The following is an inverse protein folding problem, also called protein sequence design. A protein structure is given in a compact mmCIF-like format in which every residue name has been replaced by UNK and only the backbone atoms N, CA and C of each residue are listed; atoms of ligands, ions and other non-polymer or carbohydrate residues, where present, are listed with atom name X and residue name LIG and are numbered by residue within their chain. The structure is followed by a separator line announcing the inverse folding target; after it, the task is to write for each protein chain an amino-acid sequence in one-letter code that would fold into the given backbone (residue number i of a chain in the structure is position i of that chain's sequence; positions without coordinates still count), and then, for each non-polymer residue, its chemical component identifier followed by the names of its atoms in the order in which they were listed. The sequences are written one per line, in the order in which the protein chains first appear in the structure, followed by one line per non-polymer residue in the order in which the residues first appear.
data_IF_199736516590
#
_entry.id   IF_199736516590
#
_cell.length_a   1.000
_cell.length_b   1.000
_cell.length_c   1.000
_cell.angle_alpha   90.00
_cell.angle_beta   90.00
_cell.angle_gamma   90.00
#
_symmetry.space_group_name_H-M   'P 1'
#
loop_
_entity.id
_entity.type
_entity.pdbx_description
1 polymer ?
#
# COMPACT_ATOMS: atom_id res chain seq x y z
N UNK A 1 -14.10 6.57 -20.20
CA UNK A 1 -12.28 7.06 -19.33
C UNK A 1 -12.64 6.24 -18.48
N UNK A 2 -12.23 4.63 -17.75
CA UNK A 2 -11.80 4.16 -16.64
C UNK A 2 -12.23 5.52 -15.39
N UNK A 3 -13.11 4.95 -14.46
CA UNK A 3 -12.95 5.55 -13.11
C UNK A 3 -12.18 4.81 -11.91
N UNK A 4 -11.85 6.11 -11.26
CA UNK A 4 -10.66 5.71 -10.19
C UNK A 4 -11.26 4.29 -9.38
N UNK A 5 -12.46 4.33 -8.84
CA UNK A 5 -13.11 2.86 -8.41
C UNK A 5 -13.20 1.77 -9.47
N UNK A 6 -13.21 1.80 -10.19
CA UNK A 6 -13.37 0.45 -11.60
C UNK A 6 -11.98 -0.09 -11.79
N UNK A 7 -10.79 0.90 -11.67
CA UNK A 7 -9.30 0.37 -11.24
C UNK A 7 -9.14 -0.38 -10.08
N UNK A 8 -9.59 0.07 -9.28
CA UNK A 8 -9.74 -0.71 -7.59
C UNK A 8 -10.41 -1.92 -7.73
N UNK A 9 -10.94 -1.77 -8.17
CA UNK A 9 -12.34 -3.07 -8.80
C UNK A 9 -11.79 -4.56 -9.27
N UNK A 10 -10.93 -3.47 -10.56
CA UNK A 10 -10.43 -4.40 -11.11
C UNK A 10 -9.02 -4.87 -10.50
N UNK A 11 -8.21 -4.69 -9.80
CA UNK A 11 -7.12 -4.98 -9.29
C UNK A 11 -7.27 -5.60 -7.96
N UNK A 12 -8.87 -5.70 -6.81
CA UNK A 12 -8.79 -6.52 -6.21
C UNK A 12 -9.76 -7.35 -6.59
N UNK A 13 -10.08 -7.76 -7.99
CA UNK A 13 -10.26 -8.78 -8.63
C UNK A 13 -9.27 -9.54 -9.17
N UNK A 14 -8.40 -9.14 -9.35
CA UNK A 14 -6.82 -9.73 -9.95
C UNK A 14 -6.31 -10.32 -8.93
N UNK A 15 -6.33 -9.83 -7.64
CA UNK A 15 -5.54 -10.11 -6.44
C UNK A 15 -6.37 -11.21 -6.04
N UNK A 16 -7.73 -11.31 -5.76
CA UNK A 16 -8.42 -12.38 -5.72
C UNK A 16 -8.63 -13.79 -6.49
N UNK A 17 -8.48 -13.63 -7.76
CA UNK A 17 -8.31 -14.26 -8.97
C UNK A 17 -7.12 -15.12 -8.58
N UNK A 18 -5.74 -14.42 -8.37
CA UNK A 18 -4.46 -15.13 -8.29
C UNK A 18 -4.39 -16.00 -7.11
N UNK A 19 -5.21 -15.31 -5.86
CA UNK A 19 -5.00 -16.13 -4.50
C UNK A 19 -6.03 -17.54 -4.32
N UNK A 20 -7.07 -17.34 -5.52
CA UNK A 20 -7.70 -18.48 -5.44
C UNK A 20 -7.22 -19.74 -7.01
N UNK A 21 -5.96 -18.93 -7.12
CA UNK A 21 -5.76 -20.12 -8.20
C UNK A 21 -6.02 -20.14 -9.51
N UNK A 22 -7.23 -19.08 -9.62
CA UNK A 22 -7.65 -19.08 -11.42
C UNK A 22 -7.30 -18.57 -12.06
N UNK A 23 -6.30 -17.51 -12.18
CA UNK A 23 -5.49 -17.16 -13.13
C UNK A 23 -3.65 -17.56 -12.26
N UNK A 24 -2.93 -17.55 -13.12
CA UNK A 24 -1.08 -17.90 -12.89
C UNK A 24 -0.34 -16.38 -12.82
N UNK A 25 0.40 -16.74 -12.48
CA UNK A 25 1.64 -15.22 -11.65
C UNK A 25 1.73 -14.70 -13.12
N UNK A 26 1.88 -15.19 -14.34
CA UNK A 26 2.12 -14.21 -15.37
C UNK A 26 1.16 -13.66 -15.72
N UNK A 27 -0.29 -13.97 -16.09
CA UNK A 27 -1.84 -13.47 -16.12
C UNK A 27 -2.17 -12.23 -14.99
N UNK A 28 -1.47 -12.46 -13.72
CA UNK A 28 -1.47 -11.60 -12.58
C UNK A 28 -0.62 -10.25 -12.99
N UNK A 29 0.47 -10.23 -13.29
CA UNK A 29 1.19 -9.87 -13.13
C UNK A 29 1.32 -8.94 -14.49
N UNK A 30 0.79 -9.12 -15.70
CA UNK A 30 0.43 -8.36 -16.58
C UNK A 30 -0.41 -7.91 -15.98
N UNK A 31 -1.49 -8.00 -15.99
CA UNK A 31 -2.68 -7.21 -15.43
C UNK A 31 -2.42 -6.39 -14.66
N UNK A 32 -1.85 -6.34 -13.35
CA UNK A 32 -1.77 -5.43 -11.91
C UNK A 32 -0.79 -4.77 -13.16
N UNK A 33 0.36 -4.59 -13.99
CA UNK A 33 1.14 -3.59 -14.55
C UNK A 33 0.14 -2.68 -15.46
N UNK A 34 -0.81 -3.30 -16.35
CA UNK A 34 -1.66 -2.17 -16.86
C UNK A 34 -2.84 -1.39 -16.28
N UNK A 35 -3.24 -2.40 -14.49
CA UNK A 35 -3.86 -1.42 -13.81
C UNK A 35 -2.90 -0.07 -13.14
N UNK A 36 -1.68 -0.54 -12.82
CA UNK A 36 -0.32 0.54 -12.40
C UNK A 36 -0.39 1.55 -13.50
N UNK A 37 -0.24 1.55 -14.78
CA UNK A 37 -0.03 2.25 -15.77
C UNK A 37 -1.11 3.39 -16.06
N UNK A 38 -2.36 2.81 -16.22
CA UNK A 38 -3.26 3.51 -16.04
C UNK A 38 -4.03 3.91 -15.27
N UNK A 39 -3.49 3.57 -13.69
CA UNK A 39 -3.34 4.41 -12.29
C UNK A 39 -3.28 5.58 -12.42
N UNK A 40 -1.77 5.14 -12.62
CA UNK A 40 -0.06 6.14 -12.48
C UNK A 40 -0.62 7.60 -13.83
N UNK A 41 -1.24 7.12 -14.93
CA UNK A 41 -1.89 8.30 -15.79
C UNK A 41 -2.86 9.46 -15.46
N UNK A 42 -3.81 7.97 -15.09
CA UNK A 42 -4.92 9.24 -14.14
C UNK A 42 -4.56 9.86 -12.52
N UNK A 43 -3.86 9.67 -12.48
CA UNK A 43 -2.97 10.72 -10.91
C UNK A 43 -2.42 11.87 -11.66
N UNK A 44 -1.78 11.72 -12.64
CA UNK A 44 -1.12 12.65 -13.47
C UNK A 44 -1.71 13.73 -14.21
N UNK A 45 -2.82 13.61 -14.24
CA UNK A 45 -3.71 14.47 -15.02
C UNK A 45 -4.81 15.07 -14.01
N UNK A 46 -5.21 14.25 -12.93
CA UNK A 46 -6.48 14.57 -11.54
C UNK A 46 -5.45 15.15 -10.54
N UNK A 47 -4.30 14.44 -10.40
CA UNK A 47 -3.98 14.66 -9.01
C UNK A 47 -4.09 13.45 -7.90
N UNK A 48 -3.70 13.07 -6.75
CA UNK A 48 -3.84 11.71 -5.93
C UNK A 48 -5.50 12.46 -5.31
N UNK A 49 -5.93 11.45 -4.67
CA UNK A 49 -7.20 11.59 -4.24
C UNK A 49 -7.15 11.74 -3.03
N UNK A 50 -6.96 13.08 -2.10
CA UNK A 50 -6.96 13.31 -0.87
C UNK A 50 -7.76 13.09 -0.02
N UNK A 51 -7.86 12.75 1.42
CA UNK A 51 -9.31 12.56 1.87
C UNK A 51 -10.17 13.51 2.04
N UNK A 52 -10.10 15.40 1.65
CA UNK A 52 -10.72 16.11 1.79
C UNK A 52 -11.73 16.17 0.16
N UNK A 53 -11.11 15.62 -0.73
CA UNK A 53 -11.28 16.17 -2.12
C UNK A 53 -12.49 15.23 -2.58
N UNK A 54 -12.53 13.56 -2.07
CA UNK A 54 -12.84 12.47 -2.31
C UNK A 54 -13.74 11.97 -1.65
N UNK A 55 -14.87 10.85 -2.11
CA UNK A 55 -15.28 10.24 -0.85
C UNK A 55 -13.97 9.20 -0.53
N UNK A 56 -14.55 8.58 1.28
CA UNK A 56 -13.73 7.94 1.56
C UNK A 56 -13.34 6.87 0.86
N UNK A 57 -14.28 6.00 0.44
CA UNK A 57 -14.06 4.88 -0.87
C UNK A 57 -12.90 5.27 -1.85
N UNK A 58 -13.21 6.52 -2.33
CA UNK A 58 -11.96 7.00 -3.26
C UNK A 58 -10.43 7.31 -2.89
N UNK A 59 -11.02 7.55 -1.39
CA UNK A 59 -9.43 8.21 -0.96
C UNK A 59 -8.85 6.93 -0.25
N UNK A 60 -9.09 5.77 0.01
CA UNK A 60 -9.00 4.58 0.52
C UNK A 60 -8.47 3.52 -1.24
N UNK A 61 -8.94 3.36 -1.79
CA UNK A 61 -9.00 3.08 -2.83
C UNK A 61 -7.54 3.40 -3.67
N UNK A 62 -7.64 5.17 -3.22
CA UNK A 62 -6.19 5.62 -3.69
C UNK A 62 -4.81 5.20 -3.17
N UNK A 63 -5.16 4.86 -2.10
CA UNK A 63 -3.79 4.66 -0.96
C UNK A 63 -3.69 2.94 -1.51
N UNK A 64 -4.49 2.20 -1.71
CA UNK A 64 -4.24 1.43 -1.79
C UNK A 64 -3.89 1.03 -3.49
N UNK A 65 -3.88 1.37 -4.71
CA UNK A 65 -3.47 1.02 -5.93
C UNK A 65 -2.16 1.74 -6.11
N UNK A 66 -2.10 2.97 -5.10
CA UNK A 66 -0.54 3.54 -5.01
C UNK A 66 0.30 2.47 -4.38
N UNK A 67 -0.05 1.74 -3.55
CA UNK A 67 0.69 0.71 -2.79
C UNK A 67 1.22 -0.20 -3.74
N UNK A 68 0.26 -0.36 -4.73
CA UNK A 68 0.96 -1.89 -5.62
C UNK A 68 1.73 -0.72 -6.96
N UNK A 69 1.97 0.57 -6.87
CA UNK A 69 2.88 0.79 -7.81
C UNK A 69 3.84 0.50 -7.57
N UNK A 70 5.35 0.57 -9.16
CA UNK A 70 6.41 0.26 -9.33
C UNK A 70 7.30 1.65 -7.93
N UNK A 71 8.30 1.17 -7.44
CA UNK A 71 8.91 2.17 -6.79
C UNK A 71 8.79 3.29 -7.25
N UNK A 72 9.53 3.40 -8.33
CA UNK A 72 9.73 4.79 -8.88
C UNK A 72 8.65 6.08 -8.80
N UNK A 73 7.12 5.10 -9.08
CA UNK A 73 6.21 5.73 -9.18
C UNK A 73 5.53 6.20 -7.59
N UNK A 74 5.47 5.28 -7.21
CA UNK A 74 5.18 5.21 -5.68
C UNK A 74 6.01 6.32 -4.72
N UNK A 75 7.43 6.58 -5.15
CA UNK A 75 8.57 7.81 -4.47
C UNK A 75 7.32 8.86 -5.06
N UNK A 76 7.35 9.12 -6.18
CA UNK A 76 6.27 10.30 -7.00
C UNK A 76 5.22 11.04 -6.09
N UNK A 77 4.54 9.56 -5.96
CA UNK A 77 3.08 10.08 -4.86
C UNK A 77 3.79 10.56 -3.98
N UNK A 78 4.38 9.54 -3.30
CA UNK A 78 4.73 10.25 -2.19
C UNK A 78 4.93 11.54 -1.68
N UNK A 79 5.99 11.86 -3.09
CA UNK A 79 6.30 13.20 -2.82
C UNK A 79 5.62 14.40 -2.68
N UNK A 80 4.27 13.65 -3.23
CA UNK A 80 2.89 15.00 -3.74
C UNK A 80 2.18 14.56 -2.06
N UNK A 81 2.45 13.19 -1.46
CA UNK A 81 1.29 13.53 0.01
C UNK A 81 2.39 13.86 1.54
N UNK A 82 3.52 13.73 0.93
CA UNK A 82 4.58 15.08 1.82
C UNK A 82 4.68 16.41 1.83
N UNK A 83 4.15 16.72 0.86
CA UNK A 83 3.90 18.25 0.29
C UNK A 83 2.55 18.34 0.76
N UNK A 84 0.96 17.51 0.95
CA UNK A 84 -0.02 18.08 1.63
C UNK A 84 0.13 18.40 2.89
N UNK A 85 -1.18 19.16 3.02
CA UNK A 85 -1.37 19.38 4.61
C UNK A 85 -1.97 17.80 5.28
N UNK A 86 -1.53 18.52 6.58
CA UNK A 86 -1.37 16.76 7.56
C UNK A 86 -3.02 16.33 7.84
N UNK A 87 -4.11 16.83 6.73
CA UNK A 87 -5.32 16.64 7.58
C UNK A 87 -5.97 15.71 6.24
N UNK A 88 -4.96 16.40 5.42
CA UNK A 88 -5.57 15.79 3.93
C UNK A 88 -5.52 14.34 3.71
N UNK A 89 -4.49 13.54 4.54
CA UNK A 89 -4.02 11.85 4.96
C UNK A 89 -3.68 11.69 6.43
N UNK A 90 -4.29 10.45 6.41
CA UNK A 90 -4.40 9.91 7.73
C UNK A 90 -2.58 9.22 7.67
N UNK A 91 -1.94 9.52 8.95
CA UNK A 91 -0.94 9.58 9.56
C UNK A 91 -0.33 7.97 9.42
N UNK A 92 -1.73 6.76 9.34
CA UNK A 92 -1.51 5.43 9.55
C UNK A 92 -0.79 5.34 7.45
N UNK A 93 -1.56 5.63 6.88
CA UNK A 93 -1.21 5.95 5.28
C UNK A 93 0.21 5.93 4.97
N UNK A 94 0.57 7.65 5.32
CA UNK A 94 2.28 8.12 5.43
C UNK A 94 2.91 6.72 6.31
N UNK A 95 2.38 5.65 7.35
CA UNK A 95 3.70 4.81 7.54
C UNK A 95 3.57 3.69 6.65
N UNK A 96 2.37 2.89 5.97
CA UNK A 96 2.57 2.09 5.09
C UNK A 96 3.31 2.62 3.74
N UNK A 97 2.90 3.93 3.30
CA UNK A 97 4.16 4.08 1.96
C UNK A 97 5.40 4.42 2.52
N UNK A 98 5.93 5.11 3.54
CA UNK A 98 7.37 5.15 4.03
C UNK A 98 8.20 3.19 4.25
N UNK A 99 7.30 2.78 4.80
CA UNK A 99 7.70 1.30 4.87
C UNK A 99 8.10 0.63 3.37
N UNK A 100 6.84 1.02 2.66
CA UNK A 100 6.60 0.33 1.10
C UNK A 100 7.98 0.79 0.57
N UNK A 101 7.87 1.98 0.58
CA UNK A 101 9.72 2.76 -0.36
C UNK A 101 10.49 2.01 0.74
N UNK A 102 10.89 1.94 1.99
CA UNK A 102 12.21 1.33 2.32
C UNK A 102 12.46 0.13 1.93
N UNK A 103 11.23 -0.65 1.60
CA UNK A 103 11.44 -2.24 1.70
C UNK A 103 12.21 -2.38 -0.28
N UNK A 104 11.53 -1.40 -0.65
CA UNK A 104 11.60 -0.99 -2.23
C UNK A 104 13.51 -0.71 -2.37
N UNK A 105 13.60 0.07 -1.66
CA UNK A 105 14.72 0.27 -1.20
C UNK A 105 16.13 -0.30 -1.12
N UNK A 106 15.56 -1.21 -0.30
CA UNK A 106 16.18 -2.73 0.58
C UNK A 106 17.22 -1.80 1.99
N UNK A 107 16.12 -0.88 3.07
CA UNK A 107 16.15 -0.70 4.05
C UNK A 107 14.76 -1.41 4.67
N UNK A 108 15.39 -1.64 6.12
CA UNK A 108 14.47 -2.07 7.11
C UNK A 108 13.63 -1.00 7.38
N UNK A 109 12.47 -1.68 7.46
CA UNK A 109 10.96 -0.64 8.12
C UNK A 109 11.03 -0.20 9.47
N UNK A 110 10.46 1.26 9.44
CA UNK A 110 10.25 1.83 10.75
C UNK A 110 8.74 1.55 11.29
N UNK A 111 8.08 1.48 10.49
CA UNK A 111 6.23 1.03 11.64
C UNK A 111 6.01 -0.36 10.98
N UNK A 112 6.67 -1.11 10.24
CA UNK A 112 6.31 -2.51 9.96
C UNK A 112 5.34 -3.19 9.64
N UNK A 113 4.54 -2.01 8.80
CA UNK A 113 3.67 -2.13 7.85
C UNK A 113 3.17 -3.27 6.49
N UNK A 114 4.46 -3.41 6.37
CA UNK A 114 5.11 -4.61 5.45
C UNK A 114 5.23 -6.17 6.13
N UNK A 115 4.82 -7.31 5.29
CA UNK A 115 4.47 -8.54 5.64
C UNK A 115 5.20 -9.41 4.49
N UNK A 116 5.69 -10.49 4.83
CA UNK A 116 5.84 -11.87 3.90
C UNK A 116 5.76 -12.97 4.44
N UNK A 117 5.87 -13.58 3.27
CA UNK A 117 5.41 -15.35 4.00
C UNK A 117 7.03 -16.02 3.80
N UNK A 118 7.08 -16.27 4.94
CA UNK A 118 8.86 -17.35 5.10
C UNK A 118 8.36 -18.49 4.68
N UNK A 119 9.39 -18.89 4.81
CA UNK A 119 9.97 -20.59 3.87
C UNK A 119 8.44 -21.47 4.22
N UNK A 120 7.99 -21.74 5.54
CA UNK A 120 7.10 -22.33 6.44
C UNK A 120 5.52 -21.98 5.98
N UNK A 121 5.87 -20.96 5.59
CA UNK A 121 3.95 -20.11 4.99
C UNK A 121 3.76 -19.46 6.17
N UNK A 122 4.81 -19.22 6.70
CA UNK A 122 3.59 -18.16 8.24
C UNK A 122 4.53 -16.94 7.51
N UNK A 123 3.42 -15.77 8.36
CA UNK A 123 2.99 -14.61 7.99
C UNK A 123 4.55 -14.20 9.42
N UNK A 124 5.52 -13.18 8.62
CA UNK A 124 5.81 -12.28 9.83
C UNK A 124 6.51 -11.01 8.68
N UNK A 125 7.24 -10.16 9.30
CA UNK A 125 7.10 -8.88 8.82
C UNK A 125 8.51 -9.10 8.20
N UNK A 126 9.04 -8.11 7.15
CA UNK A 126 10.49 -7.71 7.00
C UNK A 126 10.95 -7.27 7.84
N UNK A 127 12.36 -6.93 7.69
CA UNK A 127 13.58 -6.65 8.78
C UNK A 127 12.53 -5.12 8.80
N UNK A 128 12.79 -4.80 10.39
CA UNK A 128 12.41 -3.96 11.54
C UNK A 128 13.76 -2.98 11.76
N UNK A 129 13.50 -1.83 11.75
CA UNK A 129 15.34 -1.32 11.98
C UNK A 129 15.25 -0.85 13.63
N UNK A 130 14.35 -1.09 14.56
CA UNK A 130 14.10 -1.00 16.03
C UNK A 130 12.71 -1.32 16.21
N UNK A 131 13.02 -3.00 16.45
CA UNK A 131 11.75 -4.04 17.24
C UNK A 131 11.49 -3.29 18.46
N UNK A 132 12.16 -2.34 19.43
CA UNK A 132 12.36 -2.25 20.87
C UNK A 132 10.98 -0.95 20.89
N UNK A 133 11.18 -0.53 19.61
CA UNK A 133 10.71 0.91 20.35
C UNK A 133 9.25 1.01 18.83
N UNK A 134 9.16 -0.42 18.23
CA UNK A 134 8.17 0.05 17.12
C UNK A 134 7.11 0.15 17.51
N UNK A 135 6.43 -0.28 18.65
CA UNK A 135 4.99 0.01 19.18
C UNK A 135 4.68 1.30 19.43
N UNK A 136 6.02 1.88 20.16
CA UNK A 136 5.75 3.29 20.22
C UNK A 136 5.64 4.23 18.73
N UNK A 137 6.37 4.01 17.84
CA UNK A 137 6.43 5.04 16.76
C UNK A 137 5.33 4.30 15.77
N UNK A 138 4.41 2.94 15.92
CA UNK A 138 3.17 2.78 15.65
C UNK A 138 1.66 3.61 15.59
N UNK A 139 2.24 3.59 17.41
CA UNK A 139 1.01 4.32 18.15
C UNK A 139 1.22 5.67 17.52
N UNK A 140 2.39 6.42 17.73
CA UNK A 140 2.39 7.92 17.40
C UNK A 140 1.63 7.88 15.95
N UNK A 141 1.62 6.89 15.33
CA UNK A 141 0.85 7.30 13.11
C UNK A 141 -0.26 6.83 13.45
N UNK A 142 -0.85 6.55 14.41
CA UNK A 142 -2.34 5.52 14.57
C UNK A 142 -2.59 4.38 13.96
N UNK A 143 -1.62 3.51 14.29
CA UNK A 143 -1.40 2.06 13.90
C UNK A 143 -1.54 1.65 15.56
N UNK A 144 -2.59 -0.02 15.77
CA UNK A 144 -2.35 -0.62 16.36
C UNK A 144 -1.15 -1.42 16.63
N UNK A 145 -0.98 -2.35 17.84
CA UNK A 145 0.58 -2.95 18.52
C UNK A 145 0.38 -3.88 17.12
N UNK A 146 2.37 -4.27 16.96
CA UNK A 146 2.42 -5.05 15.90
C UNK A 146 2.44 -6.41 16.31
N UNK A 147 1.72 -6.69 17.29
CA UNK A 147 1.21 -8.28 18.07
C UNK A 147 -0.51 -8.35 17.47
N UNK A 148 -1.38 -7.30 17.17
CA UNK A 148 -2.82 -7.21 16.98
C UNK A 148 -2.62 -7.04 15.70
N UNK A 149 -2.03 -6.56 14.95
CA UNK A 149 -1.51 -6.46 13.27
C UNK A 149 -1.75 -7.76 13.13
N UNK A 150 -0.47 -8.51 13.20
CA UNK A 150 0.08 -9.65 12.59
C UNK A 150 -1.02 -11.15 13.01
N UNK A 151 -2.21 -10.52 14.09
CA UNK A 151 -3.37 -11.34 13.95
C UNK A 151 -4.11 -11.52 12.82
N UNK A 152 -4.31 -10.35 12.25
CA UNK A 152 -5.12 -9.92 11.21
C UNK A 152 -4.99 -11.35 9.77
N UNK A 153 -3.92 -11.62 9.90
CA UNK A 153 -2.96 -12.35 9.20
C UNK A 153 -2.61 -13.97 9.84
N UNK A 154 -2.75 -14.28 10.30
CA UNK A 154 -3.01 -15.80 11.35
C UNK A 154 -4.20 -16.33 10.52
N UNK A 155 -3.98 -16.87 9.67
CA UNK A 155 -5.16 -18.01 9.21
C UNK A 155 -5.00 -19.14 8.75
#
# INVERSE_FOLDING_TARGET
MVTFLELSEKDQRNIKDFKEGRINFDVFKNVSKKISEEFFNYILVNGFPFKNSVSDEEYRAGISLSLHLPLEHLKKIFLEIEKAPSDEIDLKYKAYFIDKIRIGEGSPQLYGTQIKKNECGKVELFEVEDMNNLDKRRNEMGLESVDEYLKNFDK
#
